data_IF_665344904683
#
_entry.id   IF_665344904683
#
_cell.length_a   1.000
_cell.length_b   1.000
_cell.length_c   1.000
_cell.angle_alpha   90.00
_cell.angle_beta   90.00
_cell.angle_gamma   90.00
#
_symmetry.space_group_name_H-M   'P 1'
#
loop_
_entity.id
_entity.type
_entity.pdbx_description
1 polymer ?
#
# COMPACT_ATOMS: atom_id res chain seq x y z
N UNK A 1 -3.79 -12.43 16.31
CA UNK A 1 -2.80 -13.52 15.36
C UNK A 1 -3.34 -14.03 14.20
N UNK A 2 -4.52 -14.30 13.64
CA UNK A 2 -5.15 -15.03 12.58
C UNK A 2 -4.87 -14.17 11.42
N UNK A 3 -4.90 -12.70 11.92
CA UNK A 3 -4.57 -11.52 10.60
C UNK A 3 -2.84 -11.57 10.31
N UNK A 4 -2.46 -12.16 10.79
CA UNK A 4 -0.25 -12.10 11.11
C UNK A 4 -0.55 -13.17 10.25
N UNK A 5 -0.49 -14.93 10.55
CA UNK A 5 -0.41 -15.74 9.36
C UNK A 5 -0.96 -15.53 8.30
N UNK A 6 -2.12 -15.08 7.93
CA UNK A 6 -2.39 -14.21 6.62
C UNK A 6 -1.67 -13.76 5.56
N UNK A 7 -0.65 -12.62 5.85
CA UNK A 7 0.41 -12.33 5.59
C UNK A 7 1.84 -12.35 5.94
N UNK A 8 2.02 -13.06 6.62
CA UNK A 8 3.35 -13.64 7.31
C UNK A 8 4.39 -14.36 5.71
N UNK A 9 3.35 -15.06 5.16
CA UNK A 9 4.26 -15.63 4.01
C UNK A 9 4.98 -14.44 2.83
N UNK A 10 3.61 -13.35 2.68
CA UNK A 10 4.26 -12.44 1.66
C UNK A 10 5.03 -11.48 2.94
N UNK A 11 5.27 -11.21 4.21
CA UNK A 11 5.83 -9.91 4.63
C UNK A 11 6.93 -10.57 4.99
N UNK A 12 7.38 -12.06 4.90
CA UNK A 12 9.10 -12.63 5.11
C UNK A 12 9.38 -13.21 3.83
N UNK A 13 9.09 -13.25 2.78
CA UNK A 13 9.67 -14.00 1.66
C UNK A 13 9.20 -12.88 0.39
N UNK A 14 8.80 -11.92 0.58
CA UNK A 14 8.36 -10.83 -0.65
C UNK A 14 9.55 -9.34 -0.39
N UNK A 15 9.34 -8.79 -1.96
CA UNK A 15 9.81 -7.82 -1.79
C UNK A 15 9.97 -6.72 -1.11
N UNK A 16 10.62 -6.52 -0.30
CA UNK A 16 10.50 -4.95 0.29
C UNK A 16 10.85 -3.70 -0.11
N UNK A 17 9.75 -3.02 -0.06
CA UNK A 17 10.13 -1.35 -1.02
C UNK A 17 9.85 -0.36 0.23
N UNK A 18 10.68 0.46 0.22
CA UNK A 18 10.62 1.99 1.18
C UNK A 18 9.86 2.87 0.42
N UNK A 19 8.50 3.42 0.46
CA UNK A 19 7.73 4.20 -0.19
C UNK A 19 7.94 5.38 0.27
N UNK A 20 7.33 5.87 1.18
CA UNK A 20 7.80 7.09 2.30
C UNK A 20 8.99 6.82 3.44
N UNK A 21 9.51 8.32 4.07
CA UNK A 21 10.02 7.88 5.54
C UNK A 21 9.92 9.17 6.34
N UNK A 22 8.73 9.02 7.25
CA UNK A 22 8.96 10.03 8.27
C UNK A 22 10.12 10.77 8.34
N UNK A 23 11.10 10.27 8.30
CA UNK A 23 12.37 10.90 8.97
C UNK A 23 12.70 12.22 7.65
N UNK A 24 11.98 11.92 6.31
CA UNK A 24 12.21 12.64 5.10
C UNK A 24 11.00 14.14 5.04
N UNK A 25 9.95 13.21 5.73
CA UNK A 25 8.77 13.97 4.97
C UNK A 25 7.74 14.60 6.13
N UNK A 26 8.01 14.60 7.58
CA UNK A 26 7.68 14.76 8.79
C UNK A 26 6.19 14.55 8.73
N UNK A 27 5.39 13.79 8.29
CA UNK A 27 4.04 13.47 8.33
C UNK A 27 3.47 11.72 8.63
N UNK A 28 4.36 10.73 7.83
CA UNK A 28 3.91 9.59 7.80
C UNK A 28 5.07 8.39 7.12
N UNK A 29 5.22 7.63 7.77
CA UNK A 29 5.94 6.41 7.10
C UNK A 29 4.98 5.29 5.99
N UNK A 30 5.74 4.76 4.98
CA UNK A 30 4.84 4.05 4.00
C UNK A 30 5.87 3.25 3.61
N UNK A 31 5.89 1.92 3.58
CA UNK A 31 6.15 0.74 2.78
C UNK A 31 5.37 -0.37 2.32
N UNK A 32 5.69 -1.10 1.47
CA UNK A 32 5.27 -2.13 0.79
C UNK A 32 5.71 -3.37 0.61
N UNK A 33 5.46 -4.71 0.49
CA UNK A 33 5.92 -5.86 0.34
C UNK A 33 5.29 -6.53 -0.65
N UNK A 34 5.73 -6.63 -1.71
CA UNK A 34 5.27 -7.42 -2.96
C UNK A 34 5.89 -8.60 -3.27
N UNK A 35 4.64 -9.70 -3.70
CA UNK A 35 5.14 -11.16 -3.81
C UNK A 35 5.79 -11.13 -4.89
N UNK A 36 7.01 -12.34 -5.47
CA UNK A 36 7.89 -12.35 -6.23
C UNK A 36 7.65 -12.46 -7.38
N UNK A 37 6.10 -13.42 -7.90
CA UNK A 37 5.15 -13.14 -8.98
C UNK A 37 4.39 -11.57 -9.10
N UNK A 38 4.72 -10.78 -8.39
CA UNK A 38 3.84 -9.49 -8.57
C UNK A 38 2.71 -9.42 -8.29
N UNK A 39 2.09 -10.73 -7.84
CA UNK A 39 0.46 -10.83 -7.94
C UNK A 39 0.05 -10.42 -6.57
N UNK A 40 0.94 -10.33 -5.70
CA UNK A 40 -0.07 -9.81 -4.31
C UNK A 40 1.05 -8.55 -3.64
N UNK A 41 0.82 -7.84 -3.16
CA UNK A 41 1.11 -6.72 -2.32
C UNK A 41 0.43 -6.05 -1.35
N UNK A 42 0.99 -5.83 -0.13
CA UNK A 42 0.61 -5.19 0.81
C UNK A 42 1.12 -3.91 1.69
N UNK A 43 0.87 -3.04 1.31
CA UNK A 43 0.98 -1.55 1.69
C UNK A 43 0.34 -1.31 3.02
N UNK A 44 1.75 -0.88 3.42
CA UNK A 44 1.77 -0.25 5.20
C UNK A 44 1.42 0.70 5.24
N UNK A 45 0.86 1.78 5.78
CA UNK A 45 0.37 3.57 5.42
C UNK A 45 0.44 3.45 7.29
N UNK A 46 1.04 4.15 7.80
CA UNK A 46 1.45 5.03 9.22
C UNK A 46 1.25 6.36 9.30
N UNK A 47 0.40 7.25 9.34
CA UNK A 47 -0.01 8.33 9.59
C UNK A 47 0.93 9.07 10.79
N UNK A 48 2.04 9.72 11.27
CA UNK A 48 2.88 9.61 12.23
C UNK A 48 2.07 10.72 13.33
N UNK A 49 2.02 12.25 12.63
CA UNK A 49 1.11 13.23 13.41
C UNK A 49 0.41 13.39 12.40
N UNK A 50 -1.38 13.26 13.26
CA UNK A 50 -2.35 14.17 12.34
C UNK A 50 -2.16 15.73 11.95
N UNK A 51 -2.73 16.27 11.18
CA UNK A 51 -3.09 17.76 10.18
C UNK A 51 -4.33 17.39 10.90
N UNK A 52 -4.67 19.23 11.38
CA UNK A 52 -6.52 19.62 11.14
C UNK A 52 -6.21 19.85 9.37
N UNK A 53 -7.89 19.35 9.03
CA UNK A 53 -7.99 19.59 7.57
C UNK A 53 -6.75 19.03 6.05
N UNK A 54 -6.40 18.37 6.73
CA UNK A 54 -5.28 17.25 5.67
C UNK A 54 -5.52 16.56 4.61
N UNK A 55 -5.21 17.14 3.47
CA UNK A 55 -6.20 16.58 2.18
C UNK A 55 -5.52 15.29 2.17
N UNK A 56 -5.83 14.36 1.06
CA UNK A 56 -5.81 13.03 0.85
C UNK A 56 -4.48 13.31 0.33
N UNK A 57 -3.44 11.66 1.08
CA UNK A 57 -2.58 11.76 0.44
C UNK A 57 -2.83 10.34 -0.87
N UNK A 58 -1.34 10.72 -1.37
CA UNK A 58 -0.86 10.11 -3.00
C UNK A 58 0.01 9.08 -2.70
N UNK A 59 -0.19 7.84 -3.24
CA UNK A 59 1.08 7.14 -2.70
C UNK A 59 1.55 6.17 -3.86
N UNK A 60 2.42 6.49 -4.65
CA UNK A 60 2.70 5.70 -5.84
C UNK A 60 3.68 4.31 -5.30
N UNK A 61 2.62 3.11 -5.55
CA UNK A 61 3.25 2.06 -5.10
C UNK A 61 4.62 1.65 -5.98
N UNK A 62 5.42 0.77 -5.78
CA UNK A 62 6.50 0.09 -6.52
C UNK A 62 6.95 -1.26 -6.49
N UNK A 63 7.30 -2.11 -7.55
CA UNK A 63 7.42 -3.33 -7.63
C UNK A 63 6.09 -4.25 -8.08
N UNK A 64 5.46 -3.81 -8.44
CA UNK A 64 4.05 -4.03 -8.85
C UNK A 64 4.28 -4.13 -10.76
N UNK A 65 3.39 -5.30 -11.19
CA UNK A 65 3.50 -5.37 -12.63
C UNK A 65 2.73 -4.55 -13.65
N UNK A 66 3.66 -3.71 -14.44
CA UNK A 66 2.75 -2.61 -14.84
C UNK A 66 1.34 -3.07 -15.92
N UNK A 67 1.11 -4.58 -16.50
CA UNK A 67 0.29 -4.85 -17.21
C UNK A 67 -1.05 -5.91 -16.55
N UNK A 68 -0.25 -5.81 -15.16
CA UNK A 68 -1.17 -6.59 -14.65
C UNK A 68 -2.41 -5.53 -13.60
N UNK A 69 -3.42 -6.00 -13.25
CA UNK A 69 -5.15 -5.14 -12.64
C UNK A 69 -4.88 -5.64 -11.21
N UNK A 70 -4.99 -4.77 -10.36
CA UNK A 70 -4.81 -5.19 -9.28
C UNK A 70 -5.99 -4.62 -8.33
N UNK A 71 -6.93 -5.34 -7.37
CA UNK A 71 -7.90 -5.23 -6.86
C UNK A 71 -7.64 -4.58 -5.34
N UNK A 72 -7.94 -3.87 -4.65
CA UNK A 72 -7.72 -2.61 -3.39
C UNK A 72 -8.52 -3.85 -2.81
N UNK A 73 -8.35 -4.59 -1.81
CA UNK A 73 -9.19 -5.08 -0.54
C UNK A 73 -10.11 -4.41 0.46
N UNK A 74 -11.21 -4.62 0.47
CA UNK A 74 -12.10 -3.80 1.14
C UNK A 74 -12.60 -2.45 0.00
N UNK A 75 -12.49 -2.34 -1.14
CA UNK A 75 -13.01 -1.32 -2.12
C UNK A 75 -13.73 -2.36 -3.39
N UNK A 76 -14.28 -1.67 -4.01
CA UNK A 76 -14.43 -1.91 -5.65
C UNK A 76 -13.37 -1.69 -6.50
N UNK A 77 -12.42 -0.70 -5.87
CA UNK A 77 -11.62 -0.32 -7.13
C UNK A 77 -10.77 -1.34 -7.43
N UNK A 78 -10.33 -1.07 -8.69
CA UNK A 78 -9.66 -1.95 -9.47
C UNK A 78 -8.94 -1.19 -10.32
N UNK A 79 -7.30 -1.03 -10.40
CA UNK A 79 -6.29 -0.11 -10.85
C UNK A 79 -5.25 -1.11 -11.73
N UNK A 80 -4.36 -0.71 -12.84
CA UNK A 80 -3.71 -1.46 -13.61
C UNK A 80 -2.72 -0.81 -11.97
N UNK A 81 -1.17 -1.88 -12.27
CA UNK A 81 -0.31 -2.07 -11.60
C UNK A 81 0.52 -0.40 -12.01
N UNK A 82 0.28 -0.17 -13.59
CA UNK A 82 1.18 1.02 -14.09
C UNK A 82 0.53 2.25 -13.30
N UNK A 83 -1.09 2.25 -13.09
CA UNK A 83 -1.82 3.33 -12.21
C UNK A 83 -1.26 3.59 -10.84
N UNK A 84 -0.91 2.79 -10.26
CA UNK A 84 -1.02 2.04 -8.74
C UNK A 84 0.34 2.80 -8.71
N UNK A 85 1.93 2.34 -9.68
CA UNK A 85 3.13 3.23 -9.52
C UNK A 85 3.14 4.29 -10.06
N UNK A 86 2.55 4.67 -11.16
CA UNK A 86 2.83 6.23 -11.36
C UNK A 86 1.60 7.10 -11.05
N UNK A 87 0.06 6.84 -11.40
CA UNK A 87 -0.86 8.07 -10.76
C UNK A 87 -0.70 7.86 -9.11
N UNK A 88 -0.56 6.62 -8.60
CA UNK A 88 -0.51 6.73 -7.01
C UNK A 88 -1.99 6.31 -6.53
N UNK A 89 -1.83 5.33 -5.47
CA UNK A 89 -3.26 5.20 -4.33
C UNK A 89 -3.48 6.54 -3.77
N UNK A 90 -4.77 6.75 -3.43
CA UNK A 90 -5.07 7.53 -2.59
C UNK A 90 -5.65 7.08 -1.74
N UNK A 91 -4.48 8.06 -0.40
CA UNK A 91 -5.33 7.34 1.20
C UNK A 91 -5.94 8.77 1.64
N UNK A 92 -6.92 8.68 2.44
CA UNK A 92 -7.97 9.73 2.55
C UNK A 92 -7.16 9.94 4.22
N UNK A 93 -6.96 11.14 4.27
CA UNK A 93 -6.52 11.05 5.75
C UNK A 93 -7.14 10.60 7.25
N UNK A 94 -6.62 9.78 8.40
CA UNK A 94 -6.76 8.96 9.26
C UNK A 94 -6.93 10.51 10.32
N UNK A 95 -7.75 9.93 10.87
CA UNK A 95 -8.00 10.99 11.98
C UNK A 95 -7.22 10.15 13.65
N UNK A 96 -6.30 11.29 13.87
CA UNK A 96 -5.84 10.81 15.04
C UNK A 96 -4.14 10.36 14.41
N UNK A 97 -3.10 10.46 15.68
CA UNK A 97 -1.88 10.64 15.40
C UNK A 97 -1.36 9.01 15.54
N UNK A 98 -0.25 8.61 15.11
CA UNK A 98 0.11 7.14 15.19
C UNK A 98 -0.86 6.44 14.67
N UNK A 99 -2.08 6.61 13.48
CA UNK A 99 -2.99 5.58 13.08
C UNK A 99 -2.22 5.17 11.49
N UNK A 100 -2.34 3.70 11.98
CA UNK A 100 -1.88 2.53 10.40
C UNK A 100 -2.80 2.17 10.32
N UNK A 101 -2.55 1.54 8.28
CA UNK A 101 -3.86 1.31 7.92
C UNK A 101 -2.82 0.31 7.02
N UNK A 102 -3.80 -0.89 6.88
CA UNK A 102 -3.17 -1.79 5.81
C UNK A 102 -3.86 -2.04 4.67
N UNK A 103 -3.34 -2.13 3.38
CA UNK A 103 -3.83 -2.42 2.10
C UNK A 103 -3.08 -3.46 1.26
N UNK A 104 -4.33 -4.20 1.22
CA UNK A 104 -4.04 -5.17 0.46
C UNK A 104 -4.20 -5.13 -1.17
N UNK A 105 -3.60 -5.60 -2.20
CA UNK A 105 -3.70 -6.17 -3.61
C UNK A 105 -3.53 -7.00 -3.81
N UNK A 106 -4.40 -7.39 -4.55
CA UNK A 106 -4.47 -8.39 -5.21
C UNK A 106 -4.19 -8.85 -6.61
N UNK A 107 -3.73 -9.18 -7.41
CA UNK A 107 -3.65 -9.22 -9.26
C UNK A 107 -5.20 -10.19 -9.70
N UNK A 108 -5.71 -9.36 -10.46
CA UNK A 108 -6.78 -10.33 -11.06
C UNK A 108 -6.56 -11.55 -11.98
N UNK A 109 -6.94 -12.51 -12.17
CA UNK A 109 -6.58 -13.32 -12.78
C UNK A 109 -6.87 -13.17 -14.40
N UNK A 110 -5.90 -13.59 -15.12
CA UNK A 110 -5.85 -12.85 -16.71
C UNK A 110 -7.08 -13.83 -17.05
N UNK A 111 -8.10 -13.38 -17.93
CA UNK A 111 -8.83 -14.20 -18.65
C UNK A 111 -8.82 -14.61 -19.81
#
# INVERSE_FOLDING_TARGET
VAMYHKYNDLIRRGDYYRIASWRENHRYDCWAVVAKDQREALVTFVQVLGGANEHSWRIRCKGLDPLCRYRVEGTDQIMSGAALMYAGLQIKGLRGDFIGRLIHLLAEPEV
#
